data_IF_852203951265
#
_entry.id   IF_852203951265
#
_cell.length_a   1.000
_cell.length_b   1.000
_cell.length_c   1.000
_cell.angle_alpha   90.00
_cell.angle_beta   90.00
_cell.angle_gamma   90.00
#
_symmetry.space_group_name_H-M   'P 1'
#
loop_
_entity.id
_entity.type
_entity.pdbx_description
1 polymer ?
#
# COMPACT_ATOMS: atom_id res chain seq x y z
N UNK A 1 8.95 13.76 28.87
CA UNK A 1 8.29 14.82 28.81
C UNK A 1 7.67 14.52 27.72
N UNK A 2 6.41 15.36 27.48
CA UNK A 2 5.49 14.98 26.71
C UNK A 2 5.57 16.22 25.73
N UNK A 3 5.99 15.75 24.46
CA UNK A 3 6.26 16.87 23.62
C UNK A 3 5.07 17.26 23.02
N UNK A 4 4.66 18.64 22.96
CA UNK A 4 3.80 19.44 22.59
C UNK A 4 3.98 19.62 21.41
N UNK A 5 3.19 19.21 20.60
CA UNK A 5 2.79 19.37 18.31
C UNK A 5 2.54 20.57 18.72
N UNK A 6 3.38 21.74 17.84
CA UNK A 6 3.01 23.04 17.41
C UNK A 6 2.04 22.85 15.95
N UNK A 7 1.21 23.58 15.77
CA UNK A 7 0.71 23.84 14.27
C UNK A 7 1.43 23.71 13.27
N UNK A 8 3.14 24.04 13.44
CA UNK A 8 3.66 24.06 12.20
C UNK A 8 4.39 22.45 12.02
N UNK A 9 4.73 21.82 13.45
CA UNK A 9 5.27 20.30 13.34
C UNK A 9 3.76 19.70 13.02
N UNK A 10 2.74 19.73 13.20
CA UNK A 10 1.43 19.56 12.55
C UNK A 10 1.54 19.11 10.89
N UNK A 11 1.69 20.53 10.61
CA UNK A 11 1.73 21.02 9.04
C UNK A 11 2.72 20.18 8.32
N UNK A 12 3.91 19.97 8.83
CA UNK A 12 5.07 19.56 8.29
C UNK A 12 4.57 18.29 7.74
N UNK A 13 4.02 17.58 9.32
CA UNK A 13 3.96 15.97 9.31
C UNK A 13 2.61 15.64 8.25
N UNK A 14 2.04 16.70 8.21
CA UNK A 14 0.39 15.92 7.56
C UNK A 14 0.76 16.74 5.85
N UNK A 15 1.91 17.49 5.42
CA UNK A 15 2.06 17.82 4.18
C UNK A 15 3.14 16.40 3.67
N UNK A 16 4.24 15.86 4.58
CA UNK A 16 4.62 14.75 4.24
C UNK A 16 4.02 13.62 4.02
N UNK A 17 3.14 13.19 4.26
CA UNK A 17 2.34 12.19 4.22
C UNK A 17 0.80 12.09 3.33
N UNK A 18 0.01 13.59 3.21
CA UNK A 18 -0.31 13.83 2.60
C UNK A 18 -0.79 14.76 1.54
N UNK A 19 -0.05 15.39 1.41
CA UNK A 19 0.41 16.83 0.48
C UNK A 19 -0.32 17.20 -0.41
N UNK A 20 -0.69 16.01 -1.14
CA UNK A 20 -0.93 16.14 -2.37
C UNK A 20 -2.81 15.46 -2.18
N UNK A 21 -3.26 15.33 -0.95
CA UNK A 21 -4.46 14.54 -1.07
C UNK A 21 -5.61 16.00 -0.22
N UNK A 22 -4.58 16.90 0.85
CA UNK A 22 -5.42 17.43 1.36
C UNK A 22 -4.88 18.57 1.05
N UNK A 23 -5.80 19.98 1.75
CA UNK A 23 -5.23 21.52 1.90
C UNK A 23 -5.75 21.62 3.05
N UNK A 24 -4.45 22.89 3.29
CA UNK A 24 -4.98 23.14 5.16
C UNK A 24 -5.05 24.99 4.58
N UNK A 25 -5.30 25.26 3.65
CA UNK A 25 -5.79 27.18 4.06
C UNK A 25 -6.65 27.07 4.48
N UNK A 26 -7.78 26.59 5.41
CA UNK A 26 -8.56 27.15 6.11
C UNK A 26 -8.33 26.22 7.90
N UNK A 27 -7.15 26.32 7.93
CA UNK A 27 -6.86 24.97 9.38
C UNK A 27 -7.10 26.25 10.00
N UNK A 28 -7.95 25.86 11.49
CA UNK A 28 -7.83 26.65 12.86
C UNK A 28 -7.01 26.00 13.62
N UNK A 29 -6.16 25.89 14.19
CA UNK A 29 -5.09 24.86 14.82
C UNK A 29 -5.16 25.74 16.49
N UNK A 30 -5.90 24.87 17.31
CA UNK A 30 -5.72 25.16 18.80
C UNK A 30 -4.46 24.05 19.67
N UNK A 31 -4.65 23.13 19.32
CA UNK A 31 -4.21 22.03 20.34
C UNK A 31 -4.26 20.67 19.18
N UNK A 32 -2.87 19.58 19.89
CA UNK A 32 -3.21 18.51 19.18
C UNK A 32 -4.87 17.24 19.12
N UNK A 33 -5.46 17.56 20.24
CA UNK A 33 -6.54 16.70 20.58
C UNK A 33 -7.94 18.12 19.98
N UNK A 34 -7.75 19.47 19.73
CA UNK A 34 -8.53 20.14 19.18
C UNK A 34 -9.14 19.86 17.89
N UNK A 35 -10.27 20.16 17.61
CA UNK A 35 -11.09 19.40 15.74
C UNK A 35 -10.43 20.47 15.17
N UNK A 36 -10.06 20.40 13.90
CA UNK A 36 -9.62 20.94 12.98
C UNK A 36 -10.18 20.71 11.42
N UNK A 37 -10.68 22.11 10.57
CA UNK A 37 -10.83 22.01 9.25
C UNK A 37 -9.73 22.08 8.37
N UNK A 38 -10.07 20.52 7.53
CA UNK A 38 -9.13 19.96 6.60
C UNK A 38 -10.12 19.92 5.44
N UNK A 39 -9.25 20.08 4.00
CA UNK A 39 -10.32 19.53 2.87
C UNK A 39 -9.48 18.93 1.78
N UNK A 40 -10.40 17.96 1.09
CA UNK A 40 -9.82 16.57 0.84
C UNK A 40 -10.21 17.21 -0.47
N UNK A 41 -9.09 16.76 -1.43
CA UNK A 41 -8.93 17.57 -3.03
C UNK A 41 -9.73 16.42 -3.92
N UNK A 42 -9.44 15.19 -3.61
CA UNK A 42 -9.70 13.99 -4.36
C UNK A 42 -11.17 13.66 -4.31
N UNK A 43 -12.33 14.21 -3.47
CA UNK A 43 -13.80 13.78 -3.32
C UNK A 43 -14.14 14.56 -3.38
N UNK A 44 -15.38 14.50 -3.39
CA UNK A 44 -16.83 15.66 -3.22
C UNK A 44 -17.07 15.76 -2.08
N UNK A 45 -16.89 15.57 -0.84
CA UNK A 45 -17.11 15.63 0.30
C UNK A 45 -15.75 16.14 0.79
N UNK A 46 -15.73 17.81 0.39
CA UNK A 46 -14.32 18.36 0.74
C UNK A 46 -13.92 18.22 2.07
N UNK A 47 -15.01 19.32 2.59
CA UNK A 47 -14.04 19.38 4.32
C UNK A 47 -14.97 18.75 5.21
N UNK A 48 -13.90 18.52 6.51
CA UNK A 48 -13.99 17.48 7.21
C UNK A 48 -13.39 17.67 8.22
N UNK A 49 -14.08 17.63 9.78
CA UNK A 49 -13.83 18.07 10.75
C UNK A 49 -13.29 16.60 11.40
N UNK A 50 -11.62 17.07 11.75
CA UNK A 50 -11.14 15.77 12.60
C UNK A 50 -9.63 16.68 13.37
N UNK A 51 -9.89 15.54 14.42
CA UNK A 51 -8.38 16.41 15.34
C UNK A 51 -6.84 15.92 14.25
N UNK A 52 -5.98 16.70 14.86
CA UNK A 52 -4.53 16.75 14.79
C UNK A 52 -4.23 14.98 14.75
N UNK A 53 -4.65 14.80 15.64
CA UNK A 53 -3.93 13.24 16.34
C UNK A 53 -4.16 12.70 15.34
N UNK A 54 -5.77 12.44 15.38
CA UNK A 54 -6.55 11.23 13.82
C UNK A 54 -6.15 11.68 13.07
N UNK A 55 -5.80 12.52 12.51
CA UNK A 55 -5.63 12.89 10.76
C UNK A 55 -3.96 12.08 10.48
N UNK A 56 -3.48 12.40 11.81
CA UNK A 56 -1.56 11.90 11.61
C UNK A 56 -2.24 9.98 11.90
N UNK A 57 -2.75 9.47 12.76
CA UNK A 57 -3.28 8.31 12.57
C UNK A 57 -3.24 7.39 11.71
N UNK A 58 -4.59 7.91 11.00
CA UNK A 58 -5.10 7.47 10.34
C UNK A 58 -5.05 7.80 8.46
N UNK A 59 -5.75 7.66 7.90
CA UNK A 59 -5.52 8.03 6.39
C UNK A 59 -5.96 9.13 6.14
N UNK A 60 -6.42 10.35 7.40
CA UNK A 60 -6.63 11.70 7.11
C UNK A 60 -7.78 11.68 7.24
N UNK A 61 -8.85 11.08 7.08
CA UNK A 61 -10.35 11.10 7.85
C UNK A 61 -11.19 11.42 6.74
N UNK A 62 -10.70 11.55 5.46
CA UNK A 62 -11.98 11.16 4.46
C UNK A 62 -12.49 9.77 4.29
N UNK A 63 -14.08 9.51 4.07
CA UNK A 63 -14.14 8.10 4.32
C UNK A 63 -13.89 7.55 2.63
N UNK A 64 -14.16 8.29 1.70
CA UNK A 64 -13.39 7.58 0.12
C UNK A 64 -12.53 7.50 0.40
N UNK A 65 -11.11 8.28 0.47
CA UNK A 65 -9.80 8.01 1.02
C UNK A 65 -9.44 6.39 1.74
N UNK A 66 -10.40 6.41 2.83
CA UNK A 66 -10.09 5.39 3.86
C UNK A 66 -10.93 4.16 2.93
N UNK A 67 -11.86 4.55 1.96
CA UNK A 67 -12.40 3.56 1.80
C UNK A 67 -11.68 2.92 0.26
N UNK A 68 -10.98 3.32 -0.49
CA UNK A 68 -9.84 3.54 -1.40
C UNK A 68 -8.65 2.52 -0.72
N UNK A 69 -7.78 3.10 0.44
CA UNK A 69 -6.78 2.72 0.86
C UNK A 69 -7.11 0.86 1.27
N UNK A 70 -8.02 0.95 1.98
CA UNK A 70 -9.01 -0.46 2.32
C UNK A 70 -8.81 -1.66 1.08
N UNK A 71 -9.47 -1.01 0.33
CA UNK A 71 -9.64 -1.92 -1.04
C UNK A 71 -8.25 -2.12 -1.57
N UNK A 72 -6.96 -1.42 -1.83
CA UNK A 72 -5.71 -1.36 -2.35
C UNK A 72 -5.12 -2.00 -1.31
N UNK A 73 -5.00 -2.29 0.62
CA UNK A 73 -4.50 -3.32 1.24
C UNK A 73 -5.13 -4.89 0.39
N UNK A 74 -6.41 -4.81 0.92
CA UNK A 74 -7.06 -6.39 0.74
C UNK A 74 -6.48 -6.65 -1.13
N UNK A 75 -6.38 -5.89 -2.01
CA UNK A 75 -6.05 -6.52 -3.31
C UNK A 75 -4.68 -6.68 -3.29
N UNK A 76 -3.82 -6.15 -2.40
CA UNK A 76 -2.41 -6.42 -2.17
C UNK A 76 -2.61 -8.14 -1.44
N UNK A 77 -3.19 -8.42 -0.76
CA UNK A 77 -3.55 -9.78 0.03
C UNK A 77 -3.84 -10.95 -0.90
N UNK A 78 -4.50 -10.52 -1.85
CA UNK A 78 -4.92 -11.52 -2.73
C UNK A 78 -3.75 -11.41 -3.89
N UNK A 79 -3.22 -10.52 -4.59
CA UNK A 79 -2.02 -10.50 -5.81
C UNK A 79 -1.05 -11.49 -5.21
N UNK A 80 -0.46 -11.70 -3.61
CA UNK A 80 0.22 -12.22 -3.46
C UNK A 80 -0.03 -14.58 -3.63
N UNK A 81 -0.96 -14.35 -3.28
CA UNK A 81 -1.58 -15.90 -3.27
C UNK A 81 -2.02 -16.10 -4.65
N UNK A 82 -2.26 -14.93 -5.63
CA UNK A 82 -2.30 -15.61 -6.99
C UNK A 82 -1.32 -15.65 -7.76
N UNK A 83 -0.24 -15.06 -7.30
CA UNK A 83 1.60 -15.05 -8.81
C UNK A 83 2.13 -16.14 -7.97
N UNK A 84 1.84 -16.92 -6.45
CA UNK A 84 2.39 -18.44 -5.90
C UNK A 84 1.97 -19.47 -7.04
N UNK A 85 1.06 -19.26 -7.67
CA UNK A 85 0.51 -20.53 -8.70
C UNK A 85 0.72 -20.66 -9.81
N UNK A 86 1.52 -19.39 -10.26
CA UNK A 86 2.64 -19.31 -11.43
C UNK A 86 3.51 -20.10 -12.28
N UNK A 87 4.09 -19.60 -10.63
CA UNK A 87 5.45 -20.68 -10.90
C UNK A 87 5.55 -21.68 -11.46
N UNK A 88 5.08 -22.70 -12.21
CA UNK A 88 5.93 -23.98 -12.40
C UNK A 88 6.52 -23.88 -13.52
N UNK A 89 7.27 -24.23 -13.16
CA UNK A 89 9.06 -24.27 -14.48
C UNK A 89 8.31 -25.77 -14.82
N UNK A 90 7.69 -25.82 -16.50
CA UNK A 90 7.41 -26.68 -17.06
C UNK A 90 8.49 -27.52 -17.28
N UNK A 91 8.92 -28.64 -15.85
CA UNK A 91 9.89 -29.95 -16.71
C UNK A 91 9.21 -30.74 -17.44
N UNK A 92 8.81 -30.54 -18.61
CA UNK A 92 8.51 -31.47 -19.61
C UNK A 92 10.22 -32.00 -20.73
N UNK A 93 10.94 -32.63 -19.92
CA UNK A 93 11.92 -33.40 -20.85
C UNK A 93 11.48 -34.79 -20.61
N UNK A 94 10.41 -35.13 -21.71
CA UNK A 94 10.12 -36.46 -22.00
C UNK A 94 11.12 -36.79 -23.32
N UNK A 95 11.80 -37.77 -22.54
CA UNK A 95 12.37 -39.04 -23.66
C UNK A 95 13.73 -38.60 -24.60
N UNK A 96 14.32 -39.06 -24.45
CA UNK A 96 15.38 -39.43 -25.24
C UNK A 96 16.58 -40.08 -24.62
N UNK A 97 16.35 -41.64 -24.18
CA UNK A 97 17.56 -42.32 -24.13
C UNK A 97 17.01 -43.91 -23.63
N UNK A 98 17.24 -44.78 -24.51
CA UNK A 98 16.83 -46.23 -24.39
C UNK A 98 18.45 -46.51 -24.45
N UNK A 99 18.88 -46.87 -23.19
CA UNK A 99 20.06 -47.81 -23.15
C UNK A 99 19.35 -49.14 -23.09
N UNK A 100 20.13 -50.06 -23.72
CA UNK A 100 21.13 -51.38 -23.72
C UNK A 100 21.74 -51.55 -24.51
N UNK A 101 23.22 -51.89 -24.11
CA UNK A 101 24.37 -52.82 -24.54
C UNK A 101 24.13 -53.50 -25.70
N UNK A 102 24.85 -53.65 -26.54
CA UNK A 102 26.09 -55.09 -26.82
C UNK A 102 26.27 -54.81 -28.13
N UNK A 103 27.86 -54.93 -28.21
CA UNK A 103 28.90 -55.34 -28.92
C UNK A 103 28.70 -56.78 -28.46
N UNK A 104 29.43 -57.84 -29.40
CA UNK A 104 30.58 -58.05 -30.30
C UNK A 104 30.93 -58.37 -31.42
N UNK A 105 31.53 -58.93 -31.73
CA UNK A 105 32.49 -59.70 -32.54
C UNK A 105 32.21 -60.14 -34.42
N UNK A 106 33.24 -59.63 -34.93
CA UNK A 106 33.96 -60.59 -35.77
C UNK A 106 34.13 -61.38 -37.33
N UNK A 107 35.08 -61.15 -37.77
CA UNK A 107 35.25 -61.70 -39.28
C UNK A 107 35.11 -60.89 -40.61
N UNK A 108 35.78 -60.72 -41.95
CA UNK A 108 37.05 -61.32 -42.14
C UNK A 108 37.95 -60.26 -42.61
#
# INVERSE_FOLDING_TARGET
>A
MAVRIDRETFLKRAMERFGHHYSYEEIDYRSYRSPVKIRCLDHPVRLIVITPERHLQTTGGCKYCLRRYRQQAIEASVKVAAVEMTQQPGSSQLSAQHEVSAAPTGAW
#
